data_IF_184443156229
#
_entry.id   IF_184443156229
#
_cell.length_a   1.000
_cell.length_b   1.000
_cell.length_c   1.000
_cell.angle_alpha   90.00
_cell.angle_beta   90.00
_cell.angle_gamma   90.00
#
_symmetry.space_group_name_H-M   'P 1'
#
loop_
_entity.id
_entity.type
_entity.pdbx_description
1 polymer ?
#
# COMPACT_ATOMS: atom_id res chain seq x y z
N UNK A 1 0.62 5.54 -27.81
CA UNK A 1 1.77 5.97 -27.47
C UNK A 1 2.59 4.43 -26.56
N UNK A 2 3.86 4.46 -26.65
CA UNK A 2 5.01 3.24 -26.51
C UNK A 2 4.24 3.02 -25.45
N UNK A 3 4.21 1.48 -24.92
CA UNK A 3 4.36 0.72 -24.05
C UNK A 3 5.57 0.49 -23.15
N UNK A 4 6.44 1.48 -22.11
CA UNK A 4 7.87 1.48 -22.10
C UNK A 4 7.93 1.16 -20.58
N UNK A 5 8.58 -0.18 -20.15
CA UNK A 5 9.53 -0.64 -18.80
C UNK A 5 9.93 0.56 -18.55
N UNK A 6 10.07 0.98 -17.00
CA UNK A 6 10.81 1.60 -16.21
C UNK A 6 11.54 1.42 -15.43
N UNK A 7 13.07 1.26 -15.21
CA UNK A 7 13.98 0.75 -14.41
C UNK A 7 13.70 1.00 -13.17
N UNK A 8 13.29 0.13 -12.33
CA UNK A 8 12.63 0.16 -10.67
C UNK A 8 13.81 -0.18 -9.71
N UNK A 9 15.42 -0.42 -10.49
CA UNK A 9 16.18 -1.31 -9.69
C UNK A 9 16.34 -2.14 -8.80
N UNK A 10 15.15 -2.88 -9.40
CA UNK A 10 14.76 -4.30 -8.76
C UNK A 10 14.11 -4.84 -8.97
N UNK A 11 14.06 -6.39 -9.04
CA UNK A 11 12.81 -7.06 -9.51
C UNK A 11 11.71 -7.50 -8.58
N UNK A 12 11.77 -6.94 -7.37
CA UNK A 12 10.61 -6.53 -6.47
C UNK A 12 9.71 -5.68 -6.95
N UNK A 13 9.80 -4.45 -7.78
CA UNK A 13 8.57 -4.16 -8.09
C UNK A 13 8.77 -4.08 -9.71
N UNK A 14 7.83 -3.38 -10.79
CA UNK A 14 7.87 -3.52 -11.69
C UNK A 14 7.11 -1.90 -11.67
N UNK A 15 7.37 -1.23 -12.76
CA UNK A 15 6.74 0.21 -13.32
C UNK A 15 6.70 0.32 -15.00
N UNK A 16 5.66 0.09 -15.45
CA UNK A 16 5.74 0.64 -16.55
C UNK A 16 4.63 1.86 -16.73
N UNK A 17 4.39 2.13 -18.10
CA UNK A 17 3.89 3.63 -18.57
C UNK A 17 3.02 3.04 -19.48
N UNK A 18 1.47 2.82 -19.47
CA UNK A 18 0.83 2.84 -20.52
C UNK A 18 -0.45 3.92 -20.83
N UNK A 19 -0.80 4.02 -21.87
CA UNK A 19 -1.84 5.33 -22.33
C UNK A 19 -1.40 6.37 -20.99
N UNK A 20 -0.05 7.18 -20.95
CA UNK A 20 0.02 8.10 -19.65
C UNK A 20 -0.33 7.49 -18.34
N UNK A 21 -0.90 6.34 -17.84
CA UNK A 21 -0.93 5.99 -16.65
C UNK A 21 0.16 4.91 -15.97
N UNK A 22 0.96 5.30 -15.35
CA UNK A 22 2.00 4.86 -14.53
C UNK A 22 1.96 3.59 -13.66
N UNK A 23 1.44 2.44 -13.89
CA UNK A 23 1.16 0.90 -13.82
C UNK A 23 2.27 0.23 -12.75
N UNK A 24 2.23 0.85 -11.54
CA UNK A 24 3.42 0.27 -10.28
C UNK A 24 2.79 -1.42 -9.59
N UNK A 25 4.07 -2.32 -9.98
CA UNK A 25 3.33 -3.66 -9.55
C UNK A 25 4.29 -4.12 -8.34
N UNK A 26 4.05 -4.28 -7.20
CA UNK A 26 4.68 -4.73 -6.47
C UNK A 26 4.85 -6.31 -6.73
N UNK A 27 5.97 -6.85 -6.90
CA UNK A 27 6.36 -8.12 -7.16
C UNK A 27 7.01 -9.16 -6.49
N UNK A 28 6.40 -9.56 -5.11
CA UNK A 28 7.20 -10.13 -4.23
C UNK A 28 6.00 -11.49 -4.16
N UNK A 29 4.85 -11.88 -4.98
CA UNK A 29 4.52 -12.77 -4.76
C UNK A 29 4.24 -13.74 -3.91
N UNK A 30 5.69 -14.75 -3.71
CA UNK A 30 5.34 -15.75 -2.42
C UNK A 30 5.79 -15.12 -1.24
N UNK A 31 5.92 -13.80 -1.02
CA UNK A 31 5.64 -13.15 0.42
C UNK A 31 4.72 -11.95 0.58
N UNK A 32 3.83 -12.27 -0.71
CA UNK A 32 2.44 -11.58 -0.32
C UNK A 32 2.87 -10.19 -0.24
N UNK A 33 4.03 -10.04 -1.54
CA UNK A 33 3.98 -8.46 -1.89
C UNK A 33 4.39 -7.83 -0.34
N UNK A 34 5.14 -8.02 0.48
CA UNK A 34 5.65 -7.43 1.97
C UNK A 34 6.22 -6.23 1.70
N UNK A 35 6.31 -5.39 2.44
CA UNK A 35 7.55 -4.36 2.09
C UNK A 35 8.81 -4.52 2.97
N UNK A 36 9.75 -4.71 2.62
CA UNK A 36 10.95 -5.14 2.98
C UNK A 36 12.34 -3.59 2.25
N UNK A 37 13.15 -3.75 3.20
CA UNK A 37 13.94 -2.97 2.45
C UNK A 37 14.70 -2.35 1.27
N UNK A 38 14.62 -3.76 0.22
CA UNK A 38 14.43 -3.23 -1.37
C UNK A 38 13.22 -2.77 -1.51
N UNK A 39 11.82 -3.25 -1.74
CA UNK A 39 10.75 -2.64 -2.35
C UNK A 39 10.31 -1.68 -1.76
N UNK A 40 10.77 -1.23 -0.78
CA UNK A 40 10.03 0.02 -0.05
C UNK A 40 10.77 1.26 -0.94
N UNK A 41 12.23 1.40 -0.46
CA UNK A 41 13.06 2.24 -1.39
C UNK A 41 12.40 2.93 -2.65
N UNK A 42 12.18 1.57 -3.59
CA UNK A 42 12.12 1.41 -4.84
C UNK A 42 10.81 1.92 -5.21
N UNK A 43 9.89 1.82 -4.45
CA UNK A 43 8.16 1.86 -4.30
C UNK A 43 8.09 3.32 -3.99
N UNK A 44 8.85 4.15 -3.02
CA UNK A 44 9.10 5.72 -2.84
C UNK A 44 9.35 6.30 -3.93
N UNK A 45 10.70 6.00 -4.57
CA UNK A 45 11.59 6.37 -5.82
C UNK A 45 10.44 6.41 -6.72
N UNK A 46 9.23 5.84 -7.40
CA UNK A 46 8.55 5.42 -8.25
C UNK A 46 7.65 6.18 -8.04
N UNK A 47 6.66 6.37 -7.16
CA UNK A 47 5.63 7.13 -6.62
C UNK A 47 6.17 8.47 -6.80
N UNK A 48 7.31 9.14 -6.36
CA UNK A 48 7.80 10.61 -6.74
C UNK A 48 8.00 11.21 -7.90
N UNK A 49 9.13 10.02 -8.34
CA UNK A 49 9.29 10.31 -10.14
C UNK A 49 7.89 10.09 -10.65
N UNK A 50 7.04 9.27 -10.80
CA UNK A 50 5.99 9.23 -12.13
C UNK A 50 4.65 10.51 -11.44
N UNK A 51 5.07 10.73 -9.79
CA UNK A 51 4.00 11.76 -9.61
C UNK A 51 4.36 13.35 -9.96
N UNK A 52 5.65 13.09 -10.65
CA UNK A 52 6.40 14.54 -11.16
C UNK A 52 6.36 14.57 -12.87
N UNK A 53 6.40 13.26 -12.97
CA UNK A 53 6.56 13.11 -14.77
C UNK A 53 5.13 14.38 -15.94
N UNK A 54 5.72 15.26 -16.37
CA UNK A 54 4.73 15.37 -17.10
C UNK A 54 3.99 14.50 -18.35
N UNK A 55 4.72 13.70 -18.33
CA UNK A 55 3.97 12.35 -19.38
C UNK A 55 2.74 11.34 -18.54
N UNK A 56 2.96 11.53 -17.25
CA UNK A 56 1.83 10.89 -16.65
C UNK A 56 0.83 11.47 -15.98
N UNK A 57 -0.54 10.85 -16.53
CA UNK A 57 -1.46 11.36 -16.22
C UNK A 57 -2.19 11.16 -14.37
N UNK A 58 -1.99 9.77 -14.55
CA UNK A 58 -2.68 8.66 -13.16
C UNK A 58 -1.13 7.91 -12.96
N UNK A 59 -1.69 7.35 -11.59
CA UNK A 59 -0.70 6.42 -11.32
C UNK A 59 -1.88 5.17 -10.58
N UNK A 60 -1.26 4.18 -11.17
CA UNK A 60 -2.10 2.73 -10.61
C UNK A 60 -0.99 1.59 -9.83
N UNK A 61 -1.81 1.24 -8.55
CA UNK A 61 -0.47 1.03 -7.61
C UNK A 61 -1.47 -0.65 -7.70
N UNK A 62 -0.67 -2.00 -7.54
CA UNK A 62 -1.34 -3.09 -7.58
C UNK A 62 -0.46 -4.06 -6.79
N UNK A 63 -0.70 -5.05 -6.80
CA UNK A 63 0.10 -6.79 -6.28
C UNK A 63 0.21 -7.38 -7.58
N UNK A 64 1.62 -8.09 -7.68
CA UNK A 64 1.54 -9.30 -8.30
C UNK A 64 1.17 -10.95 -7.82
N UNK A 65 0.61 -11.75 -8.65
CA UNK A 65 -0.34 -13.00 -7.88
C UNK A 65 -1.42 -12.57 -6.72
N UNK A 66 -1.80 -13.14 -6.09
CA UNK A 66 -2.97 -13.05 -5.38
C UNK A 66 -3.22 -12.21 -3.91
N UNK A 67 -2.01 -11.36 -3.65
CA UNK A 67 -2.06 -10.22 -2.93
C UNK A 67 -1.73 -9.04 -3.38
N UNK A 68 -2.68 -8.28 -2.29
CA UNK A 68 -2.32 -6.65 -2.99
C UNK A 68 -0.67 -6.24 -2.26
N UNK A 69 -1.01 -6.54 -0.69
CA UNK A 69 0.50 -6.10 0.01
C UNK A 69 0.37 -6.43 1.48
N UNK A 70 0.99 -7.81 2.36
CA UNK A 70 0.69 -8.26 3.56
C UNK A 70 1.46 -7.05 4.97
N UNK A 71 1.56 -5.76 4.23
CA UNK A 71 2.17 -4.91 5.26
C UNK A 71 3.62 -5.18 5.45
N UNK A 72 4.61 -5.19 6.37
CA UNK A 72 5.90 -5.04 6.36
C UNK A 72 6.15 -6.59 6.43
N UNK A 73 7.28 -6.91 6.31
CA UNK A 73 7.88 -8.28 6.01
C UNK A 73 8.58 -8.32 7.65
N UNK A 74 7.76 -8.97 7.90
CA UNK A 74 7.76 -9.28 9.70
C UNK A 74 8.99 -10.18 9.79
N UNK A 75 8.68 -11.61 8.99
CA UNK A 75 9.94 -12.06 8.80
C UNK A 75 11.58 -11.90 8.80
N UNK A 76 11.42 -11.00 7.73
CA UNK A 76 12.61 -10.37 7.55
C UNK A 76 13.34 -9.40 8.77
N UNK A 77 12.43 -8.39 9.33
CA UNK A 77 12.82 -7.81 10.20
C UNK A 77 13.24 -8.61 11.67
N UNK A 78 13.11 -9.64 11.74
CA UNK A 78 13.05 -11.08 13.00
C UNK A 78 14.48 -11.59 12.48
N UNK A 79 15.08 -11.59 11.35
CA UNK A 79 15.94 -12.41 10.82
C UNK A 79 17.09 -11.00 10.47
N UNK A 80 16.99 -9.63 10.87
CA UNK A 80 17.45 -8.83 10.98
C UNK A 80 18.67 -8.47 11.93
N UNK A 81 20.28 -8.73 11.59
CA UNK A 81 21.46 -8.52 12.79
C UNK A 81 21.07 -7.55 13.67
N UNK A 82 21.33 -6.84 14.27
CA UNK A 82 21.87 -6.34 15.50
C UNK A 82 21.39 -5.34 14.89
N UNK A 83 20.16 -4.28 15.80
CA UNK A 83 20.11 -2.65 14.82
C UNK A 83 20.39 -2.18 15.74
N UNK A 84 21.05 -1.03 14.89
CA UNK A 84 21.44 -0.08 15.05
C UNK A 84 21.10 0.66 15.97
N UNK A 85 21.67 0.83 17.12
CA UNK A 85 21.08 1.66 18.41
C UNK A 85 20.77 2.87 18.22
N UNK A 86 19.49 3.44 18.49
CA UNK A 86 18.93 4.98 18.34
C UNK A 86 18.40 5.34 19.07
N UNK A 87 18.36 6.49 19.50
CA UNK A 87 17.76 6.69 20.63
C UNK A 87 15.97 7.21 20.25
N UNK A 88 15.18 7.62 21.08
CA UNK A 88 13.57 7.04 21.35
C UNK A 88 13.68 8.26 20.12
N UNK A 89 13.85 9.48 20.47
CA UNK A 89 13.74 10.59 19.00
C UNK A 89 14.29 10.38 17.90
N UNK A 90 15.79 9.52 17.76
CA UNK A 90 16.03 9.12 16.51
C UNK A 90 14.64 8.08 15.79
N UNK A 91 14.52 7.10 16.74
CA UNK A 91 13.93 6.22 15.88
C UNK A 91 12.23 6.97 15.44
N UNK A 92 11.85 8.25 16.06
CA UNK A 92 10.65 8.92 15.92
C UNK A 92 10.93 9.62 14.78
N UNK A 93 11.86 10.37 14.38
CA UNK A 93 12.15 11.11 13.32
C UNK A 93 12.70 10.20 12.09
N UNK A 94 13.14 8.67 12.15
CA UNK A 94 13.05 7.58 11.05
C UNK A 94 11.56 7.20 10.56
N UNK A 95 10.71 7.23 11.38
CA UNK A 95 9.46 6.95 11.63
C UNK A 95 8.45 7.60 10.65
N UNK A 96 8.90 9.20 11.24
CA UNK A 96 8.15 9.74 10.87
C UNK A 96 8.28 9.88 9.01
N UNK A 97 9.71 10.22 8.91
CA UNK A 97 10.29 10.09 7.50
C UNK A 97 9.86 9.09 6.52
N UNK A 98 9.86 8.06 7.08
CA UNK A 98 9.70 6.66 6.07
C UNK A 98 7.89 6.68 5.95
N UNK A 99 7.23 7.25 6.84
CA UNK A 99 5.51 7.64 6.45
C UNK A 99 5.53 8.71 6.11
N UNK A 100 6.19 10.11 5.98
CA UNK A 100 6.19 11.20 4.65
C UNK A 100 6.40 10.77 3.26
N UNK A 101 7.54 9.97 3.07
CA UNK A 101 8.41 9.22 1.71
C UNK A 101 7.49 8.61 1.09
N UNK A 102 6.39 7.79 1.78
CA UNK A 102 5.43 6.84 1.19
C UNK A 102 4.37 7.34 1.24
N UNK A 103 3.20 6.88 2.00
CA UNK A 103 2.08 6.75 2.18
C UNK A 103 1.53 8.84 2.22
N UNK A 104 2.17 9.15 2.73
CA UNK A 104 2.41 10.79 2.71
C UNK A 104 2.64 11.49 1.22
N UNK A 105 3.85 10.72 0.68
CA UNK A 105 4.12 11.22 -1.05
C UNK A 105 3.04 10.79 -1.10
N UNK A 106 2.43 9.90 -1.46
CA UNK A 106 0.98 9.14 -2.01
C UNK A 106 -0.46 10.34 -1.60
N UNK A 107 -0.53 10.77 -0.75
CA UNK A 107 -1.45 11.52 -0.68
C UNK A 107 -1.53 12.99 -1.07
N UNK A 108 0.15 13.55 -1.36
CA UNK A 108 0.47 14.68 -2.15
C UNK A 108 0.58 14.92 -3.99
N UNK A 109 0.60 13.48 -4.19
CA UNK A 109 0.73 13.49 -5.42
C UNK A 109 -0.67 14.38 -5.86
N UNK A 110 -0.53 15.21 -7.09
CA UNK A 110 -1.23 16.48 -7.50
C UNK A 110 -1.49 15.39 -8.87
N UNK A 111 -2.12 13.70 -9.07
CA UNK A 111 -2.26 12.78 -10.23
C UNK A 111 -3.18 12.19 -9.30
N UNK A 112 -4.59 11.84 -10.35
CA UNK A 112 -5.33 10.73 -9.70
C UNK A 112 -4.21 9.35 -9.36
N UNK A 113 -4.63 8.81 -8.41
CA UNK A 113 -4.11 7.40 -7.65
C UNK A 113 -5.12 6.36 -7.80
N UNK A 114 -4.92 5.30 -8.21
CA UNK A 114 -5.75 4.19 -7.77
C UNK A 114 -4.87 3.17 -7.42
N UNK A 115 -5.50 2.77 -6.04
CA UNK A 115 -5.04 1.39 -5.84
C UNK A 115 -6.06 -0.40 -6.62
N UNK A 116 -5.35 -0.71 -6.86
CA UNK A 116 -6.09 -2.16 -7.38
C UNK A 116 -5.75 -3.46 -6.58
N UNK A 117 -6.38 -3.96 -5.87
CA UNK A 117 -6.15 -4.56 -5.02
C UNK A 117 -6.81 -5.88 -5.26
N UNK A 118 -5.54 -7.56 -6.68
CA UNK A 118 -6.12 -8.57 -6.71
C UNK A 118 -6.43 -9.59 -5.26
N UNK A 119 -6.31 -8.90 -4.14
CA UNK A 119 -6.57 -9.90 -3.21
C UNK A 119 -6.18 -9.08 -1.80
N UNK A 120 -5.74 -9.75 -0.62
CA UNK A 120 -5.66 -8.89 0.57
C UNK A 120 -4.80 -8.24 0.98
N UNK A 121 -5.16 -6.66 1.57
CA UNK A 121 -4.34 -5.67 1.94
C UNK A 121 -4.33 -5.49 3.57
N UNK A 122 -3.20 -5.65 4.06
CA UNK A 122 -3.19 -5.93 6.02
C UNK A 122 -1.99 -4.92 6.09
N UNK A 123 -1.79 -3.99 7.27
CA UNK A 123 -1.28 -3.14 8.07
C UNK A 123 -0.95 -2.01 7.19
N UNK A 124 0.89 -1.66 6.74
CA UNK A 124 1.07 -0.95 5.96
C UNK A 124 0.72 -1.04 4.28
N UNK A 125 0.67 -1.96 3.89
CA UNK A 125 0.18 -2.53 2.69
C UNK A 125 -1.18 -1.91 2.40
N UNK A 126 -2.15 -2.16 3.33
CA UNK A 126 -3.66 -1.12 3.63
C UNK A 126 -3.35 -0.21 3.77
N UNK A 127 -2.27 0.76 4.72
CA UNK A 127 -2.44 2.18 4.42
C UNK A 127 -1.95 2.59 2.84
N UNK A 128 -1.14 2.01 2.49
CA UNK A 128 -0.81 2.43 0.54
C UNK A 128 -2.13 2.52 0.36
N UNK A 129 -3.10 1.32 0.49
CA UNK A 129 -4.18 1.82 -0.69
C UNK A 129 -5.29 2.64 0.10
N UNK A 130 -5.19 2.95 1.14
CA UNK A 130 -5.75 4.37 1.71
C UNK A 130 -5.49 5.19 1.52
N UNK A 131 -4.17 5.46 1.36
CA UNK A 131 -3.72 6.53 0.70
C UNK A 131 -3.62 7.01 -0.28
N UNK A 132 -4.45 6.26 -1.60
CA UNK A 132 -4.70 6.52 -2.65
C UNK A 132 -6.05 6.79 -3.08
N UNK A 133 -6.33 7.59 -3.92
CA UNK A 133 -7.41 8.51 -3.97
C UNK A 133 -8.78 7.47 -4.60
N UNK A 134 -8.51 6.41 -5.38
CA UNK A 134 -9.77 5.33 -5.62
C UNK A 134 -9.07 3.90 -5.34
N UNK A 135 -9.58 3.25 -4.44
CA UNK A 135 -9.70 1.59 -4.32
C UNK A 135 -10.56 0.73 -5.00
N UNK A 136 -10.05 -0.05 -6.14
CA UNK A 136 -10.47 -1.13 -6.60
C UNK A 136 -10.43 -2.31 -6.22
N UNK A 137 -11.21 -3.13 -5.71
CA UNK A 137 -10.86 -4.75 -5.21
C UNK A 137 -11.29 -6.14 -5.55
N UNK A 138 -10.29 -6.66 -5.76
CA UNK A 138 -11.40 -8.14 -6.21
C UNK A 138 -12.10 -9.18 -5.16
N UNK A 139 -13.32 -9.38 -5.74
CA UNK A 139 -14.62 -9.74 -4.78
C UNK A 139 -13.75 -11.02 -3.83
N UNK A 140 -12.43 -11.44 -3.75
CA UNK A 140 -12.19 -12.58 -3.05
C UNK A 140 -11.07 -11.60 -1.75
N UNK A 141 -10.57 -10.54 -1.96
CA UNK A 141 -10.08 -9.89 -1.70
C UNK A 141 -10.19 -9.52 0.06
N UNK A 142 -10.02 -8.69 1.11
CA UNK A 142 -9.76 -8.79 2.46
C UNK A 142 -8.61 -7.73 2.89
N UNK A 143 -9.31 -6.32 3.85
CA UNK A 143 -8.60 -5.99 4.46
C UNK A 143 -8.47 -6.52 5.67
N UNK A 144 -7.11 -6.00 6.38
CA UNK A 144 -7.16 -6.00 8.05
C UNK A 144 -6.07 -4.91 8.56
N UNK A 145 -5.86 -4.27 9.25
CA UNK A 145 -5.22 -3.08 9.63
C UNK A 145 -4.14 -3.93 10.56
N UNK A 146 -4.34 -5.04 11.06
CA UNK A 146 -3.49 -6.31 11.65
C UNK A 146 -2.01 -5.90 12.56
N UNK A 147 -1.93 -4.68 12.75
CA UNK A 147 -1.61 -4.15 13.67
C UNK A 147 -1.47 -4.65 15.40
N UNK A 148 -2.59 -4.68 15.74
CA UNK A 148 -3.05 -5.15 17.14
C UNK A 148 -3.01 -6.41 17.45
N UNK A 149 -2.28 -7.36 16.20
CA UNK A 149 -2.41 -8.66 16.43
C UNK A 149 -0.97 -9.16 16.35
N UNK A 150 0.17 -8.04 16.30
CA UNK A 150 1.72 -7.77 16.61
C UNK A 150 2.07 -7.03 17.78
N UNK A 151 1.47 -6.32 18.15
CA UNK A 151 1.57 -5.45 19.57
C UNK A 151 1.71 -4.29 19.15
N UNK A 152 1.66 -3.89 17.76
CA UNK A 152 1.61 -2.27 17.06
C UNK A 152 0.46 -1.36 16.98
N UNK A 153 0.64 -0.06 17.26
CA UNK A 153 -0.82 0.93 17.11
C UNK A 153 -0.90 1.46 15.77
N UNK A 154 -0.32 1.08 14.70
CA UNK A 154 -0.07 1.18 13.56
C UNK A 154 0.94 2.53 12.87
N UNK A 155 1.15 2.19 11.76
CA UNK A 155 1.88 3.12 11.31
C UNK A 155 1.57 3.96 9.53
N UNK A 156 2.08 4.69 8.94
CA UNK A 156 2.36 4.83 7.41
C UNK A 156 0.96 5.95 7.61
N UNK A 157 0.39 6.23 8.24
CA UNK A 157 -0.82 7.39 8.58
C UNK A 157 -2.13 6.64 8.74
N UNK A 158 -2.37 5.33 8.86
CA UNK A 158 -3.17 4.67 8.44
C UNK A 158 -4.60 4.63 9.86
N UNK A 159 -4.00 5.08 10.83
CA UNK A 159 -5.26 6.09 12.01
C UNK A 159 -6.02 6.80 11.29
N UNK A 160 -5.13 8.26 10.62
CA UNK A 160 -5.57 9.13 9.95
C UNK A 160 -6.59 8.84 8.52
N UNK A 161 -5.68 7.81 7.69
CA UNK A 161 -6.80 7.61 6.70
C UNK A 161 -8.10 6.79 6.67
N UNK A 162 -8.02 6.17 7.66
CA UNK A 162 -8.92 5.16 7.99
C UNK A 162 -9.79 5.97 8.79
N UNK A 163 -10.22 6.94 9.35
CA UNK A 163 -11.09 8.03 10.38
C UNK A 163 -11.35 8.66 9.81
N UNK A 164 -10.72 9.09 8.09
CA UNK A 164 -11.17 10.11 7.37
C UNK A 164 -12.00 9.07 6.67
N UNK A 165 -12.26 8.26 6.31
CA UNK A 165 -13.18 7.37 5.05
C UNK A 165 -14.01 6.81 6.36
N UNK A 166 -14.13 6.00 7.41
CA UNK A 166 -15.31 5.28 8.13
C UNK A 166 -15.69 5.94 9.34
N UNK A 167 -15.08 7.16 9.55
CA UNK A 167 -15.49 7.89 11.54
C UNK A 167 -14.65 7.10 12.04
N UNK A 168 -14.91 8.16 13.69
CA UNK A 168 -13.68 7.43 14.53
C UNK A 168 -14.02 6.27 15.25
N UNK A 169 -15.48 5.89 15.14
CA UNK A 169 -16.25 4.77 15.75
C UNK A 169 -15.66 3.74 15.24
N UNK A 170 -15.85 3.61 14.04
CA UNK A 170 -15.46 1.82 13.06
C UNK A 170 -14.03 2.09 12.97
N UNK A 171 -13.36 3.12 12.89
CA UNK A 171 -12.05 3.08 12.69
C UNK A 171 -11.51 2.55 14.05
N UNK A 172 -11.82 2.85 15.30
CA UNK A 172 -11.24 2.39 16.28
C UNK A 172 -11.76 0.93 16.51
N UNK A 173 -12.76 0.02 15.95
CA UNK A 173 -12.95 -0.80 15.85
C UNK A 173 -12.23 -1.59 15.20
N UNK A 174 -12.18 -1.48 13.98
CA UNK A 174 -11.39 -2.39 12.90
C UNK A 174 -9.61 -2.13 13.43
N UNK A 175 -9.25 -0.89 13.87
CA UNK A 175 -7.88 -0.57 14.38
C UNK A 175 -7.58 -1.89 16.00
N UNK A 176 -8.27 -1.77 16.85
CA UNK A 176 -8.28 -2.14 18.12
C UNK A 176 -8.33 -4.20 17.99
N UNK A 177 -9.26 -4.20 17.03
CA UNK A 177 -9.70 -5.85 16.41
C UNK A 177 -8.97 -6.44 15.46
N UNK A 178 -8.19 -6.04 14.46
CA UNK A 178 -7.74 -6.25 13.60
C UNK A 178 -8.43 -7.11 12.92
N UNK A 179 -9.60 -7.11 12.91
CA UNK A 179 -10.52 -8.14 12.32
C UNK A 179 -10.24 -8.38 10.56
N UNK A 180 -10.30 -9.42 9.85
CA UNK A 180 -10.75 -9.28 8.28
C UNK A 180 -11.79 -8.67 8.41
N UNK A 181 -12.16 -7.81 6.94
CA UNK A 181 -13.38 -7.38 6.48
C UNK A 181 -13.17 -7.83 5.14
N UNK A 182 -14.13 -8.21 4.95
CA UNK A 182 -14.37 -8.74 3.38
C UNK A 182 -14.78 -7.92 2.56
N UNK A 183 -15.03 -8.11 0.99
CA UNK A 183 -14.87 -6.77 0.25
C UNK A 183 -16.18 -6.06 0.08
N UNK A 184 -17.23 -7.40 0.43
CA UNK A 184 -18.21 -6.39 0.29
C UNK A 184 -18.80 -5.76 1.22
N UNK A 185 -18.45 -5.91 2.70
CA UNK A 185 -18.00 -5.08 3.99
C UNK A 185 -17.12 -3.75 3.84
N UNK A 186 -16.04 -3.93 2.98
CA UNK A 186 -15.31 -3.00 2.69
C UNK A 186 -16.19 -1.77 1.82
N UNK A 187 -16.82 -2.49 1.12
CA UNK A 187 -17.80 -1.26 -0.61
C UNK A 187 -19.13 -0.75 0.47
N UNK A 188 -19.88 -1.50 1.80
CA UNK A 188 -20.56 -0.99 2.84
C UNK A 188 -20.43 0.61 3.55
N UNK A 189 -18.71 -0.21 3.68
CA UNK A 189 -17.80 0.97 4.62
C UNK A 189 -17.25 1.95 4.07
N UNK A 190 -17.32 2.11 2.45
CA UNK A 190 -16.66 3.48 1.53
C UNK A 190 -15.23 2.99 1.88
N UNK A 191 -14.95 1.75 2.49
CA UNK A 191 -13.38 1.31 2.74
C UNK A 191 -12.71 1.28 1.20
N UNK A 192 -13.64 0.98 0.42
CA UNK A 192 -13.26 0.59 -1.52
C UNK A 192 -14.29 1.07 -2.40
N UNK A 193 -13.99 1.80 -3.65
CA UNK A 193 -15.40 2.45 -4.47
C UNK A 193 -15.52 1.52 -5.25
N UNK A 194 -15.15 0.58 -5.79
CA UNK A 194 -15.94 -0.89 -6.09
C UNK A 194 -15.18 -2.40 -5.73
N UNK A 195 -16.31 -3.03 -6.11
CA UNK A 195 -16.00 -4.67 -6.24
C UNK A 195 -15.80 -5.09 -7.31
N UNK A 196 -14.94 -5.67 -7.85
CA UNK A 196 -15.07 -6.24 -9.42
C UNK A 196 -14.71 -8.31 -9.16
N UNK A 197 -15.77 -8.87 -9.84
CA UNK A 197 -15.18 -10.47 -9.94
C UNK A 197 -14.10 -10.70 -10.34
N UNK A 198 -13.13 -11.79 -9.77
CA UNK A 198 -12.15 -12.00 -9.64
C UNK A 198 -11.60 -12.46 -11.13
N UNK A 199 -12.77 -13.13 -12.35
CA UNK A 199 -12.26 -13.30 -13.18
C UNK A 199 -11.87 -12.58 -14.28
N UNK A 200 -12.09 -11.25 -14.01
CA UNK A 200 -12.24 -9.90 -14.64
C UNK A 200 -11.23 -8.64 -13.99
N UNK A 201 -10.67 -9.07 -12.85
CA UNK A 201 -10.00 -8.20 -12.32
C UNK A 201 -8.83 -7.76 -12.89
N UNK A 202 -8.57 -8.42 -13.51
CA UNK A 202 -6.89 -7.72 -14.63
C UNK A 202 -7.21 -7.44 -15.99
N UNK A 203 -8.58 -7.62 -16.42
CA UNK A 203 -8.98 -6.97 -17.87
C UNK A 203 -9.41 -5.22 -17.47
#
# INVERSE_FOLDING_TARGET
>A
MATGSIDTGTDQLLCEVRERVAVITLNRPESRNALGDIITPALRRMIRERGEDPDVGALLITGAGTAFCAGGDVKGMANAGPAVEMTPDQKVARLKERQRTLTGALVAVRKPTVAALPGPAAGAGLAIALACDIRIVSSSAFISTGYARVGLSGDYGIVWLLTRLVGTAKARELLFTADRVDSATCERLDLVNRVVPNKTFRD
#
